data_IF_344848007189
#
_entry.id   IF_344848007189
#
_cell.length_a   1.000
_cell.length_b   1.000
_cell.length_c   1.000
_cell.angle_alpha   90.00
_cell.angle_beta   90.00
_cell.angle_gamma   90.00
#
_symmetry.space_group_name_H-M   'P 1'
#
loop_
_entity.id
_entity.type
_entity.pdbx_description
1 polymer ?
#
# COMPACT_ATOMS: atom_id res chain seq x y z
N UNK A 1 20.97 3.00 38.45
CA UNK A 1 20.83 2.35 37.39
C UNK A 1 20.33 3.49 36.52
N UNK A 2 20.94 4.53 36.01
CA UNK A 2 20.74 5.45 35.02
C UNK A 2 19.48 5.52 34.39
N UNK A 3 18.41 6.31 34.56
CA UNK A 3 16.72 6.57 34.68
C UNK A 3 16.88 7.31 32.94
N UNK A 4 17.61 7.55 32.37
CA UNK A 4 17.55 7.78 31.09
C UNK A 4 18.18 6.79 29.99
N UNK A 5 17.79 6.28 28.74
CA UNK A 5 18.35 5.83 27.77
C UNK A 5 19.27 6.47 26.97
N UNK A 6 20.26 6.00 26.52
CA UNK A 6 21.03 6.55 25.50
C UNK A 6 20.55 7.34 24.40
N UNK A 7 21.06 7.99 23.48
CA UNK A 7 20.62 8.20 22.13
C UNK A 7 20.67 7.45 21.26
N UNK A 8 21.87 6.55 21.68
CA UNK A 8 22.11 4.87 20.40
C UNK A 8 21.06 4.17 20.58
N UNK A 9 20.69 3.54 21.73
CA UNK A 9 19.71 2.63 22.33
C UNK A 9 18.23 3.40 22.50
N UNK A 10 17.91 4.40 22.20
CA UNK A 10 16.58 5.07 21.74
C UNK A 10 16.41 4.93 20.45
N UNK A 11 17.51 5.06 19.32
CA UNK A 11 17.89 4.72 18.18
C UNK A 11 17.32 3.08 17.58
N UNK A 12 18.00 2.38 17.99
CA UNK A 12 17.95 1.09 17.95
C UNK A 12 16.80 0.10 18.58
N UNK A 13 15.91 0.90 19.54
CA UNK A 13 14.80 0.56 20.06
C UNK A 13 13.98 1.09 18.95
N UNK A 14 14.07 2.46 18.04
CA UNK A 14 12.96 2.38 17.59
C UNK A 14 13.09 1.98 15.61
N UNK A 15 14.10 1.76 15.21
CA UNK A 15 14.67 0.76 14.44
C UNK A 15 14.21 -0.62 14.36
N UNK A 16 14.15 -1.32 15.50
CA UNK A 16 13.53 -2.28 15.95
C UNK A 16 11.98 -2.79 15.92
N UNK A 17 11.44 -1.48 16.36
CA UNK A 17 9.84 -1.11 16.48
C UNK A 17 9.19 -1.14 15.22
N UNK A 18 9.92 -0.33 14.48
CA UNK A 18 9.91 -0.34 12.80
C UNK A 18 9.59 -2.13 12.30
N UNK A 19 10.79 -2.45 12.34
CA UNK A 19 11.47 -3.51 11.70
C UNK A 19 10.04 -4.79 12.23
N UNK A 20 9.55 -4.64 13.36
CA UNK A 20 8.74 -5.30 13.53
C UNK A 20 7.57 -4.99 13.59
N UNK A 21 6.91 -3.76 13.17
CA UNK A 21 5.32 -3.45 12.29
C UNK A 21 5.77 -3.66 10.60
N UNK A 22 6.93 -3.53 10.38
CA UNK A 22 6.90 -4.00 8.86
C UNK A 22 6.45 -6.09 8.79
N UNK A 23 6.91 -6.59 10.00
CA UNK A 23 6.83 -8.17 10.11
C UNK A 23 5.39 -7.95 10.07
N UNK A 24 4.73 -7.53 11.43
CA UNK A 24 3.46 -7.53 11.43
C UNK A 24 2.64 -7.39 9.98
N UNK A 25 3.10 -6.12 9.19
CA UNK A 25 2.48 -5.52 7.99
C UNK A 25 2.61 -7.34 6.92
N UNK A 26 3.77 -7.38 6.96
CA UNK A 26 4.13 -8.47 5.63
C UNK A 26 3.20 -9.75 6.55
N UNK A 27 3.16 -10.43 7.64
CA UNK A 27 2.14 -11.71 7.90
C UNK A 27 0.37 -11.05 7.47
N UNK A 28 0.54 -10.13 7.89
CA UNK A 28 -1.56 -9.61 7.07
C UNK A 28 -1.54 -9.41 5.86
N UNK A 29 -0.17 -9.49 5.36
CA UNK A 29 -0.49 -9.61 4.03
C UNK A 29 -0.65 -11.01 3.38
N UNK A 30 0.57 -11.77 4.23
CA UNK A 30 -0.13 -13.14 3.86
C UNK A 30 -1.51 -14.03 4.13
N UNK A 31 -1.81 -13.27 5.16
CA UNK A 31 -3.23 -13.55 6.20
C UNK A 31 -4.14 -13.18 4.94
N UNK A 32 -4.00 -11.87 4.05
CA UNK A 32 -5.39 -10.99 3.51
C UNK A 32 -4.94 -12.62 1.65
N UNK A 33 -3.56 -12.37 1.76
CA UNK A 33 -3.73 -13.38 0.50
C UNK A 33 -4.35 -14.62 0.12
N UNK A 34 -4.42 -15.22 1.51
CA UNK A 34 -4.97 -16.86 1.63
C UNK A 34 -6.50 -16.56 1.66
N UNK A 35 -6.88 -14.86 2.65
CA UNK A 35 -8.56 -15.30 2.81
C UNK A 35 -8.89 -14.72 0.90
N UNK A 36 -8.07 -14.14 0.13
CA UNK A 36 -8.39 -14.04 -1.05
C UNK A 36 -8.52 -15.15 -2.53
N UNK A 37 -7.50 -16.27 -1.75
CA UNK A 37 -7.92 -17.62 -2.78
C UNK A 37 -8.60 -18.46 -2.03
N UNK A 38 -9.33 -18.22 -0.54
CA UNK A 38 -10.47 -18.88 -0.42
C UNK A 38 -11.70 -18.30 -0.66
N UNK A 39 -11.87 -17.08 -1.08
CA UNK A 39 -13.06 -16.13 -1.45
C UNK A 39 -12.95 -16.62 -2.96
N UNK A 40 -11.65 -17.12 -3.76
CA UNK A 40 -11.44 -17.36 -5.16
C UNK A 40 -12.34 -18.83 -5.07
N UNK A 41 -11.90 -19.75 -4.30
CA UNK A 41 -12.31 -21.29 -4.18
C UNK A 41 -13.75 -20.98 -4.00
N UNK A 42 -14.98 -20.61 -3.30
CA UNK A 42 -15.94 -20.14 -2.94
C UNK A 42 -17.03 -19.72 -4.36
N UNK A 43 -16.47 -18.51 -4.93
CA UNK A 43 -16.82 -17.99 -6.08
C UNK A 43 -17.03 -18.71 -7.43
N UNK A 44 -16.09 -19.70 -7.40
CA UNK A 44 -15.90 -20.54 -8.37
C UNK A 44 -16.89 -21.92 -8.09
N UNK A 45 -17.17 -22.01 -7.32
CA UNK A 45 -17.82 -23.09 -6.50
C UNK A 45 -19.45 -22.55 -6.53
N UNK A 46 -19.78 -21.63 -6.20
CA UNK A 46 -20.65 -20.64 -6.62
C UNK A 46 -21.37 -20.26 -7.70
N UNK A 47 -20.49 -19.98 -8.58
CA UNK A 47 -20.58 -20.24 -10.02
C UNK A 47 -21.42 -21.41 -10.63
N UNK A 48 -19.99 -22.54 -10.09
CA UNK A 48 -20.59 -24.13 -11.06
C UNK A 48 -22.24 -24.51 -10.04
N UNK A 49 -22.72 -23.70 -9.03
CA UNK A 49 -23.77 -24.51 -8.69
C UNK A 49 -24.52 -23.64 -8.80
N UNK A 50 -24.66 -22.31 -9.83
CA UNK A 50 -25.38 -21.28 -10.14
C UNK A 50 -26.12 -20.78 -8.84
N UNK A 51 -25.21 -20.64 -7.91
CA UNK A 51 -25.56 -19.69 -6.69
C UNK A 51 -25.66 -18.38 -6.60
N UNK A 52 -26.49 -17.81 -7.47
CA UNK A 52 -26.62 -16.19 -7.81
C UNK A 52 -26.45 -15.15 -6.99
N UNK A 53 -26.98 -15.55 -6.38
CA UNK A 53 -26.98 -14.55 -4.82
C UNK A 53 -25.77 -15.03 -3.77
N UNK A 54 -25.49 -15.81 -3.46
CA UNK A 54 -23.66 -16.64 -2.82
C UNK A 54 -23.20 -16.05 -3.30
N UNK A 55 -22.92 -15.90 -5.35
CA UNK A 55 -21.81 -15.34 -5.96
C UNK A 55 -21.60 -13.97 -6.02
N UNK A 56 -22.62 -13.23 -5.67
CA UNK A 56 -22.69 -11.37 -5.54
C UNK A 56 -22.47 -11.09 -4.33
N UNK A 57 -22.69 -12.22 -3.49
CA UNK A 57 -22.03 -11.73 -1.92
C UNK A 57 -20.55 -12.19 -1.50
N UNK A 58 -20.06 -13.50 -2.70
CA UNK A 58 -18.93 -13.47 -2.67
C UNK A 58 -17.81 -13.10 -3.30
N UNK A 59 -18.42 -12.10 -4.64
CA UNK A 59 -17.90 -11.08 -5.35
C UNK A 59 -17.58 -9.84 -4.45
N UNK A 60 -18.37 -9.59 -3.89
CA UNK A 60 -18.54 -8.53 -2.41
C UNK A 60 -17.07 -8.67 -1.94
N UNK A 61 -17.37 -9.63 -1.04
CA UNK A 61 -16.02 -9.61 -0.13
C UNK A 61 -14.61 -10.17 -0.71
N UNK A 62 -14.48 -10.89 -1.88
CA UNK A 62 -13.15 -10.52 -3.14
C UNK A 62 -12.67 -9.67 -2.98
N UNK A 63 -13.57 -8.31 -3.46
CA UNK A 63 -13.14 -7.02 -3.77
C UNK A 63 -13.17 -5.92 -2.69
N UNK A 64 -13.55 -6.21 -1.26
CA UNK A 64 -13.20 -5.75 -0.22
C UNK A 64 -11.54 -6.25 0.29
N UNK A 65 -11.71 -7.49 0.50
CA UNK A 65 -10.40 -8.31 0.42
C UNK A 65 -9.18 -7.63 0.05
N UNK A 66 -9.14 -8.08 -1.59
CA UNK A 66 -8.09 -7.06 -2.87
C UNK A 66 -8.26 -5.96 -2.70
N UNK A 67 -8.88 -5.37 -2.47
CA UNK A 67 -8.90 -3.56 -1.99
C UNK A 67 -7.97 -3.41 -0.69
N UNK A 68 -8.46 -4.64 0.22
CA UNK A 68 -7.17 -4.25 1.52
C UNK A 68 -6.31 -4.33 1.74
N UNK A 69 -5.80 -5.72 0.62
CA UNK A 69 -4.55 -6.25 0.39
C UNK A 69 -3.82 -5.35 -0.22
N UNK A 70 -4.49 -4.69 -1.34
CA UNK A 70 -3.21 -3.51 -2.49
C UNK A 70 -3.08 -2.17 -1.40
N UNK A 71 -4.28 -2.11 -0.62
CA UNK A 71 -3.95 -0.51 0.18
C UNK A 71 -2.90 -1.04 1.30
N UNK A 72 -2.36 -2.09 1.81
CA UNK A 72 -1.47 -2.55 3.10
C UNK A 72 -0.12 -2.60 2.14
N UNK A 73 -0.67 -2.88 1.07
CA UNK A 73 0.96 -3.10 -0.10
C UNK A 73 1.56 -2.28 -0.24
N UNK A 74 0.47 -0.97 -0.59
CA UNK A 74 1.29 0.33 -0.71
C UNK A 74 1.91 0.83 0.25
N UNK A 75 0.81 0.59 1.34
CA UNK A 75 1.48 1.69 2.84
C UNK A 75 3.11 0.85 3.13
N UNK A 76 2.98 -0.35 3.00
CA UNK A 76 3.87 -1.22 3.22
C UNK A 76 5.17 -0.80 2.25
N UNK A 77 5.16 -0.79 1.01
CA UNK A 77 5.89 -0.28 0.26
C UNK A 77 6.36 1.58 0.67
N UNK A 78 5.64 2.30 1.24
CA UNK A 78 5.95 3.80 1.83
C UNK A 78 6.92 3.49 2.72
N UNK A 79 6.80 2.42 3.82
CA UNK A 79 7.26 2.56 5.04
C UNK A 79 8.81 1.91 4.99
N UNK A 80 8.92 0.90 3.80
CA UNK A 80 10.10 0.10 2.89
C UNK A 80 11.27 1.64 2.86
N UNK A 81 10.22 2.14 1.98
CA UNK A 81 11.49 3.39 1.30
C UNK A 81 11.28 4.63 2.16
N UNK A 82 10.71 4.60 3.31
CA UNK A 82 11.20 5.86 4.47
C UNK A 82 12.23 5.02 5.21
N UNK A 83 12.20 4.05 5.16
CA UNK A 83 13.20 3.43 6.30
C UNK A 83 14.16 3.12 5.46
N UNK A 84 14.50 3.29 4.32
CA UNK A 84 15.79 3.03 3.51
C UNK A 84 16.21 4.13 3.46
N UNK A 85 15.06 4.97 2.86
CA UNK A 85 15.98 7.18 3.54
C UNK A 85 16.50 7.49 4.58
N UNK A 86 15.89 6.92 5.38
CA UNK A 86 16.40 6.88 7.15
C UNK A 86 17.93 6.70 7.24
N UNK A 87 18.21 5.27 7.21
CA UNK A 87 19.06 4.46 6.86
C UNK A 87 20.53 5.10 6.45
N UNK A 88 20.15 5.88 5.21
CA UNK A 88 20.71 6.47 4.23
C UNK A 88 20.95 7.96 4.78
N UNK A 89 20.15 8.29 5.16
CA UNK A 89 20.65 9.60 5.85
C UNK A 89 21.78 9.49 7.30
N UNK A 90 21.12 8.55 7.85
CA UNK A 90 22.05 8.02 9.01
C UNK A 90 23.64 7.68 8.70
N UNK A 91 23.78 7.27 7.34
CA UNK A 91 24.62 6.90 6.69
C UNK A 91 26.15 8.08 6.21
N UNK A 92 24.72 9.31 5.69
CA UNK A 92 25.61 10.09 5.44
C UNK A 92 25.98 11.21 6.52
N UNK A 93 25.46 11.31 7.85
CA UNK A 93 25.97 11.82 9.19
C UNK A 93 27.20 10.85 9.28
N UNK A 94 26.80 9.68 9.77
CA UNK A 94 28.31 9.21 10.12
C UNK A 94 29.42 9.21 8.96
N UNK A 95 28.83 9.01 7.69
CA UNK A 95 30.26 9.80 6.71
C UNK A 95 30.37 10.95 6.93
N UNK A 96 29.93 11.78 7.59
CA UNK A 96 30.42 13.40 7.56
C UNK A 96 30.81 13.34 8.75
N UNK A 97 30.72 12.98 9.79
CA UNK A 97 31.21 12.64 10.95
C UNK A 97 33.22 12.19 11.17
N UNK A 98 32.78 11.23 10.16
CA UNK A 98 34.46 10.46 9.66
C UNK A 98 35.13 11.73 9.41
N UNK A 99 34.77 11.82 8.28
CA UNK A 99 35.72 13.25 7.49
C UNK A 99 35.46 14.62 8.15
N UNK A 100 35.13 14.84 9.12
CA UNK A 100 35.44 16.00 9.67
C UNK A 100 36.22 15.73 11.00
N UNK A 101 36.95 14.33 11.69
CA UNK A 101 37.60 13.90 12.31
C UNK A 101 39.06 13.95 11.53
N UNK A 102 38.43 13.12 10.37
CA UNK A 102 39.93 13.42 9.23
C UNK A 102 40.48 14.27 9.08
N UNK A 103 39.64 15.47 8.29
CA UNK A 103 39.61 17.27 8.33
C UNK A 103 40.62 17.93 9.54
N UNK A 104 39.59 17.82 11.03
CA UNK A 104 40.73 18.10 11.83
C UNK A 104 41.97 17.47 12.12
N UNK A 105 41.88 16.24 12.23
CA UNK A 105 43.47 16.08 12.27
C UNK A 105 44.78 16.15 11.45
N UNK A 106 43.95 16.26 9.95
CA UNK A 106 44.75 16.83 9.16
C UNK A 106 45.29 18.61 9.26
N UNK A 107 44.26 19.60 9.95
CA UNK A 107 44.41 20.71 9.99
C UNK A 107 45.50 21.24 11.57
N UNK A 108 45.34 20.12 12.47
CA UNK A 108 46.01 20.11 13.00
C UNK A 108 47.32 19.75 13.05
N UNK A 109 47.56 19.01 12.02
CA UNK A 109 49.51 19.09 11.83
C UNK A 109 49.75 19.91 10.31
N UNK A 110 48.92 20.33 9.78
CA UNK A 110 49.51 21.56 8.25
C UNK A 110 48.89 22.36 8.48
N UNK A 111 48.67 23.02 9.34
CA UNK A 111 47.93 24.52 9.87
C UNK A 111 47.17 25.09 8.48
N UNK A 112 46.63 24.60 7.63
CA UNK A 112 46.59 25.13 6.26
C UNK A 112 44.72 25.78 6.39
N UNK A 113 45.09 27.19 5.89
CA UNK A 113 43.53 27.91 5.80
C UNK A 113 42.39 27.42 4.92
N UNK A 114 42.48 26.21 3.81
CA UNK A 114 41.74 26.11 3.47
C UNK A 114 41.19 24.95 4.19
N UNK A 115 41.36 24.49 4.87
CA UNK A 115 40.66 22.75 5.61
C UNK A 115 39.84 23.68 6.77
N UNK A 116 39.87 24.74 6.96
CA UNK A 116 38.77 25.30 7.77
C UNK A 116 37.10 25.65 7.44
N UNK A 117 37.44 25.65 5.50
CA UNK A 117 36.45 26.39 4.78
C UNK A 117 35.94 24.72 5.02
N UNK A 118 36.54 23.62 4.96
CA UNK A 118 36.35 22.25 4.44
C UNK A 118 35.60 21.70 5.64
N UNK A 119 36.45 21.75 6.68
CA UNK A 119 35.32 21.30 8.05
C UNK A 119 33.82 22.02 8.30
N UNK A 120 34.09 23.75 7.74
CA UNK A 120 32.69 23.46 8.39
C UNK A 120 31.53 23.40 7.13
N UNK A 121 32.00 22.78 6.12
CA UNK A 121 31.10 22.52 4.74
C UNK A 121 30.51 20.89 5.60
N UNK A 122 31.20 20.63 6.04
CA UNK A 122 31.52 18.99 6.60
C UNK A 122 30.66 19.29 7.64
N UNK A 123 30.68 20.14 8.69
CA UNK A 123 29.93 20.60 9.88
C UNK A 123 28.27 20.85 9.65
N UNK A 124 28.09 21.52 8.21
CA UNK A 124 26.79 21.87 7.58
C UNK A 124 26.36 20.92 7.16
N UNK A 125 27.19 19.85 6.48
CA UNK A 125 26.43 18.86 5.83
C UNK A 125 25.94 17.51 6.81
N UNK A 126 26.42 18.05 8.48
CA UNK A 126 26.17 16.77 9.06
C UNK A 126 24.87 17.36 9.83
N UNK A 127 24.24 18.63 10.09
CA UNK A 127 23.56 19.16 10.28
C UNK A 127 21.91 18.81 9.36
N UNK A 128 22.36 18.97 8.60
CA UNK A 128 21.04 18.69 7.59
C UNK A 128 21.05 17.21 7.27
N UNK A 129 21.77 16.81 7.66
CA UNK A 129 21.37 15.03 7.59
C UNK A 129 20.99 14.49 8.84
N UNK A 130 21.09 15.24 10.03
CA UNK A 130 20.48 14.86 11.54
C UNK A 130 18.94 15.55 11.32
N UNK A 131 19.10 16.58 10.48
CA UNK A 131 17.70 17.10 10.75
C UNK A 131 17.16 15.98 9.75
N UNK A 132 17.46 15.97 8.75
CA UNK A 132 16.29 14.68 7.68
C UNK A 132 16.21 13.83 8.33
N UNK A 133 16.98 13.37 9.09
CA UNK A 133 16.71 12.07 9.45
C UNK A 133 15.69 11.87 11.01
N UNK A 134 16.35 12.91 11.57
CA UNK A 134 14.49 13.25 12.30
C UNK A 134 13.21 13.89 11.93
N UNK A 135 13.52 14.11 10.72
CA UNK A 135 11.80 14.58 9.72
C UNK A 135 11.51 13.26 9.30
N UNK A 136 12.53 12.30 8.91
CA UNK A 136 12.15 10.81 8.93
C UNK A 136 11.32 10.24 10.37
N UNK A 137 12.29 10.13 11.23
CA UNK A 137 11.85 9.48 12.59
C UNK A 137 10.39 9.86 12.93
N UNK A 138 9.94 11.21 12.56
CA UNK A 138 8.62 12.07 12.85
C UNK A 138 7.74 11.55 12.10
N UNK A 139 8.16 11.26 10.60
CA UNK A 139 6.65 10.74 10.24
C UNK A 139 6.81 9.17 10.14
N UNK A 140 7.64 8.20 10.24
CA UNK A 140 7.66 7.12 10.79
C UNK A 140 6.78 6.64 12.01
N UNK A 141 7.10 7.43 13.20
CA UNK A 141 6.02 7.84 14.16
C UNK A 141 4.65 7.73 13.85
N UNK A 142 4.29 9.13 13.28
CA UNK A 142 2.89 9.63 12.95
C UNK A 142 2.62 8.77 12.22
N UNK A 143 2.78 7.55 11.08
CA UNK A 143 2.29 6.57 10.00
C UNK A 143 2.06 5.66 11.09
N UNK A 144 3.11 5.36 12.17
CA UNK A 144 2.51 4.11 12.71
C UNK A 144 1.17 4.09 13.95
N UNK A 145 0.92 5.68 13.99
CA UNK A 145 -0.84 5.43 14.49
C UNK A 145 -2.00 5.77 14.04
N UNK A 146 -1.28 5.92 12.82
CA UNK A 146 -2.24 6.10 11.37
C UNK A 146 -2.73 4.95 10.94
N UNK A 147 -1.59 3.90 10.45
CA UNK A 147 -1.15 2.84 9.84
C UNK A 147 -2.19 1.92 11.05
N UNK A 148 -1.98 1.80 12.02
CA UNK A 148 -2.35 0.59 12.93
C UNK A 148 -3.99 1.14 13.43
N UNK A 149 -4.56 2.51 12.87
CA UNK A 149 -5.86 2.57 13.47
C UNK A 149 -6.92 2.24 12.30
N UNK A 150 -6.66 1.28 10.93
CA UNK A 150 -7.34 0.81 10.53
C UNK A 150 -8.47 1.72 9.50
N UNK A 151 -7.62 3.37 9.36
CA UNK A 151 -9.00 3.89 8.56
C UNK A 151 -7.92 4.03 7.48
N UNK A 152 -8.35 3.19 6.34
CA UNK A 152 -7.86 3.49 5.08
C UNK A 152 -8.65 4.83 4.41
N UNK A 153 -7.86 6.10 4.50
CA UNK A 153 -8.54 6.97 4.23
C UNK A 153 -8.28 6.74 2.28
N UNK A 154 -9.36 7.41 1.87
CA UNK A 154 -9.73 7.77 0.29
C UNK A 154 -10.43 7.11 -0.43
N UNK A 155 -10.96 7.34 -1.52
CA UNK A 155 -11.88 6.96 -1.95
C UNK A 155 -11.54 6.38 -3.45
N UNK A 156 -10.21 5.93 -3.69
CA UNK A 156 -9.73 5.02 -4.66
C UNK A 156 -10.18 4.26 -4.51
N UNK A 157 -10.70 3.59 -5.57
CA UNK A 157 -11.23 2.32 -6.15
C UNK A 157 -10.37 1.47 -6.80
N UNK A 158 -9.16 1.25 -5.37
CA UNK A 158 -8.41 0.43 -5.78
C UNK A 158 -8.21 -1.05 -6.88
N UNK A 159 -9.71 -1.58 -6.45
CA UNK A 159 -9.98 -2.83 -6.87
C UNK A 159 -11.62 -2.78 -8.31
N UNK A 160 -11.40 -2.78 -9.05
CA UNK A 160 -12.20 -2.59 -10.39
C UNK A 160 -13.20 -4.25 -10.19
N UNK A 161 -15.07 -4.07 -10.97
CA UNK A 161 -15.36 -5.32 -10.48
C UNK A 161 -14.79 -6.18 -11.80
N UNK A 162 -14.56 -5.50 -13.22
CA UNK A 162 -13.78 -6.13 -14.08
C UNK A 162 -12.84 -6.90 -13.55
N UNK A 163 -12.08 -6.67 -12.73
CA UNK A 163 -10.78 -7.39 -12.56
C UNK A 163 -11.07 -8.45 -11.32
N UNK A 164 -12.23 -8.18 -10.50
CA UNK A 164 -12.73 -9.36 -9.88
C UNK A 164 -13.08 -10.61 -11.13
N UNK A 165 -14.05 -9.83 -11.72
CA UNK A 165 -14.81 -11.43 -12.92
C UNK A 165 -13.75 -12.06 -13.58
N UNK A 166 -12.30 -11.45 -13.82
CA UNK A 166 -10.99 -11.89 -14.28
C UNK A 166 -10.44 -12.93 -13.50
N UNK A 167 -10.16 -12.56 -12.41
CA UNK A 167 -9.96 -13.56 -11.39
C UNK A 167 -10.32 -14.36 -11.15
N UNK A 168 -12.04 -14.76 -10.95
CA UNK A 168 -12.77 -15.72 -10.74
C UNK A 168 -12.63 -16.25 -11.93
N UNK A 169 -12.56 -15.85 -12.98
CA UNK A 169 -12.54 -16.76 -14.50
C UNK A 169 -13.78 -16.39 -15.11
N UNK A 170 -14.75 -15.65 -14.72
CA UNK A 170 -16.13 -15.40 -15.28
C UNK A 170 -15.72 -14.35 -16.60
N UNK A 171 -15.22 -15.01 -17.99
CA UNK A 171 -15.12 -14.45 -19.37
C UNK A 171 -16.32 -13.72 -19.12
N UNK A 172 -15.90 -12.03 -20.14
CA UNK A 172 -16.97 -11.28 -20.12
C UNK A 172 -17.98 -11.64 -21.07
N UNK A 173 -17.95 -13.21 -21.56
CA UNK A 173 -19.64 -13.50 -22.43
C UNK A 173 -20.39 -14.12 -21.41
N UNK A 174 -20.39 -14.74 -19.88
CA UNK A 174 -21.27 -14.39 -19.09
C UNK A 174 -22.08 -13.29 -18.20
N UNK A 175 -21.20 -12.22 -18.72
CA UNK A 175 -21.91 -10.64 -18.30
C UNK A 175 -23.04 -10.38 -19.38
N UNK A 176 -23.49 -10.84 -20.14
CA UNK A 176 -24.68 -10.99 -21.33
C UNK A 176 -26.21 -11.23 -20.17
N UNK A 177 -25.77 -10.51 -19.35
CA UNK A 177 -27.61 -9.87 -18.59
C UNK A 177 -28.14 -9.12 -19.76
N UNK A 178 -28.98 -9.87 -20.38
CA UNK A 178 -29.89 -8.45 -21.38
C UNK A 178 -29.48 -7.28 -21.37
N UNK A 179 -28.36 -6.25 -21.91
CA UNK A 179 -28.99 -4.80 -21.89
C UNK A 179 -29.94 -4.58 -21.76
N UNK A 180 -30.61 -3.29 -21.14
CA UNK A 180 -31.73 -2.97 -20.68
C UNK A 180 -32.44 -2.97 -22.57
N UNK A 181 -31.66 -2.19 -23.42
CA UNK A 181 -32.24 -2.41 -25.07
C UNK A 181 -32.35 -3.52 -25.32
N UNK A 182 -31.53 -4.76 -24.85
CA UNK A 182 -32.04 -5.85 -25.84
C UNK A 182 -33.28 -6.84 -25.16
N UNK A 183 -33.45 -5.91 -23.81
CA UNK A 183 -35.09 -6.19 -23.14
C UNK A 183 -35.85 -5.64 -24.05
N UNK A 184 -35.85 -4.62 -23.98
CA UNK A 184 -36.42 -3.51 -24.49
C UNK A 184 -37.14 -3.97 -26.36
N UNK A 185 -36.08 -4.31 -27.06
CA UNK A 185 -35.83 -5.50 -28.17
C UNK A 185 -37.38 -6.34 -28.00
N UNK A 186 -37.06 -6.99 -27.23
CA UNK A 186 -37.74 -8.43 -27.19
C UNK A 186 -39.01 -8.11 -26.70
N UNK A 187 -39.11 -7.33 -25.75
CA UNK A 187 -40.57 -6.93 -25.11
C UNK A 187 -41.49 -5.92 -26.64
N UNK A 188 -40.68 -4.98 -27.16
CA UNK A 188 -40.82 -4.54 -28.35
C UNK A 188 -41.58 -5.48 -29.72
N UNK A 189 -40.62 -6.80 -29.74
CA UNK A 189 -41.08 -7.98 -30.49
C UNK A 189 -42.32 -8.83 -29.82
N UNK A 190 -42.38 -9.00 -29.34
CA UNK A 190 -43.67 -9.33 -28.95
C UNK A 190 -44.89 -9.21 -28.20
N UNK A 191 -44.98 -7.48 -28.48
CA UNK A 191 -46.05 -6.82 -28.55
C UNK A 191 -46.30 -6.47 -30.03
N UNK A 192 -45.25 -6.48 -30.85
CA UNK A 192 -45.94 -6.22 -31.97
C UNK A 192 -46.52 -7.06 -32.64
N UNK A 193 -46.04 -8.51 -32.11
CA UNK A 193 -46.73 -9.75 -32.96
C UNK A 193 -48.19 -10.30 -32.10
N UNK A 194 -48.29 -9.44 -31.23
CA UNK A 194 -49.55 -9.64 -30.27
C UNK A 194 -50.59 -8.56 -31.57
N UNK A 195 -49.92 -7.41 -32.04
CA UNK A 195 -51.12 -6.46 -32.52
C UNK A 195 -51.26 -6.96 -34.02
N UNK A 196 -50.52 -7.88 -34.33
CA UNK A 196 -51.02 -8.47 -36.22
C UNK A 196 -51.84 -9.84 -35.67
N UNK A 197 -52.02 -10.16 -34.53
CA UNK A 197 -52.84 -11.58 -34.62
C UNK A 197 -54.55 -10.94 -33.87
N UNK A 198 -54.80 -9.70 -33.57
CA UNK A 198 -55.52 -8.93 -33.39
C UNK A 198 -56.88 -8.07 -35.00
N UNK A 199 -55.54 -7.80 -35.79
CA UNK A 199 -55.94 -6.98 -37.06
C UNK A 199 -56.74 -8.28 -38.26
N UNK A 200 -56.30 -9.78 -37.84
CA UNK A 200 -56.76 -10.25 -38.69
C UNK A 200 -58.17 -11.20 -38.24
N UNK A 201 -58.68 -10.98 -37.07
CA UNK A 201 -59.97 -11.91 -36.37
C UNK A 201 -61.26 -10.72 -36.52
N UNK A 202 -61.20 -9.69 -37.45
CA UNK A 202 -61.96 -9.17 -38.31
C UNK A 202 -62.45 -9.33 -39.08
#
# INVERSE_FOLDING_TARGET
MGIFKSKEERRLQRDMEIKKGIQRIKRQLTDLGRNEEEWLEKARRAQRMGAMDQLAFIRKSLKATATQRRAIERQLLTIEAAFQMKNQAESYATFAESMGVVAKSINDVYKNTDLEKTQRNFEHAMMQAETMSQRMDLFLDMSKDTLFSGETASGEQLVSDEEIDQMIGISSTERKKKTREELDKEIARELGEMGTDEEKAK
#
